data_IF_899229780967
#
_entry.id   IF_899229780967
#
_cell.length_a   1.000
_cell.length_b   1.000
_cell.length_c   1.000
_cell.angle_alpha   90.00
_cell.angle_beta   90.00
_cell.angle_gamma   90.00
#
_symmetry.space_group_name_H-M   'P 1'
#
loop_
_entity.id
_entity.type
_entity.pdbx_description
1 polymer ?
#
# COMPACT_ATOMS: atom_id res chain seq x y z
N UNK A 1 19.67 12.64 11.94
CA UNK A 1 19.49 13.61 13.54
C UNK A 1 20.77 13.00 13.88
N UNK A 2 22.08 13.46 13.40
CA UNK A 2 23.26 13.25 13.83
C UNK A 2 23.66 13.86 15.64
N UNK A 3 23.73 15.02 15.63
CA UNK A 3 23.25 16.12 16.85
C UNK A 3 22.97 14.87 18.06
N UNK A 4 21.69 14.52 17.97
CA UNK A 4 21.39 13.68 18.73
C UNK A 4 21.61 12.49 19.08
N UNK A 5 23.05 11.92 18.36
CA UNK A 5 23.46 10.70 18.19
C UNK A 5 21.87 9.27 18.11
N UNK A 6 21.10 9.30 16.45
CA UNK A 6 20.03 8.61 16.61
C UNK A 6 20.53 7.62 15.78
N UNK A 7 20.17 6.26 16.35
CA UNK A 7 20.81 5.53 15.33
C UNK A 7 20.22 5.76 13.36
N UNK A 8 20.58 4.46 12.90
CA UNK A 8 20.06 4.98 11.21
C UNK A 8 18.70 4.46 11.64
N UNK A 9 17.96 3.06 12.48
CA UNK A 9 16.79 2.90 12.26
C UNK A 9 15.87 3.59 12.59
N UNK A 10 16.26 4.68 13.73
CA UNK A 10 15.28 5.72 14.28
C UNK A 10 15.40 7.09 13.17
N UNK A 11 16.06 7.24 12.64
CA UNK A 11 16.46 8.06 11.55
C UNK A 11 15.49 8.00 10.65
N UNK A 12 15.47 6.25 9.77
CA UNK A 12 14.35 6.19 8.74
C UNK A 12 13.53 6.00 9.25
N UNK A 13 12.57 5.37 10.28
CA UNK A 13 11.45 5.40 10.89
C UNK A 13 10.85 7.24 11.18
N UNK A 14 11.47 8.05 11.85
CA UNK A 14 11.11 9.42 11.70
C UNK A 14 10.76 10.15 10.73
N UNK A 15 12.21 9.50 9.64
CA UNK A 15 11.94 10.35 8.38
C UNK A 15 10.84 10.14 7.62
N UNK A 16 10.54 8.56 7.94
CA UNK A 16 9.14 7.96 6.90
C UNK A 16 7.80 8.36 7.60
N UNK A 17 7.45 8.69 9.49
CA UNK A 17 6.51 9.22 9.97
C UNK A 17 5.90 10.80 9.41
N UNK A 18 7.39 11.46 9.53
CA UNK A 18 7.36 13.12 9.20
C UNK A 18 7.10 13.14 7.71
N UNK A 19 7.50 12.37 6.59
CA UNK A 19 7.26 11.84 5.17
C UNK A 19 5.36 11.85 5.21
N UNK A 20 4.84 11.45 6.08
CA UNK A 20 3.43 11.20 5.59
C UNK A 20 2.65 11.25 6.48
N UNK A 21 2.70 12.23 7.57
CA UNK A 21 2.29 12.72 8.91
C UNK A 21 1.02 13.64 8.46
N UNK A 22 1.44 14.48 7.05
CA UNK A 22 -0.19 15.17 6.67
C UNK A 22 -0.43 14.27 5.69
N UNK A 23 -1.82 12.96 6.55
CA UNK A 23 -3.33 13.14 5.80
C UNK A 23 -4.34 13.75 6.00
N UNK A 24 -5.26 13.80 5.08
CA UNK A 24 -6.76 14.04 5.00
C UNK A 24 -7.42 12.98 5.09
N UNK A 25 -7.60 12.02 6.00
CA UNK A 25 -8.60 11.30 6.22
C UNK A 25 -10.39 11.76 5.50
N UNK A 26 -11.26 10.94 4.76
CA UNK A 26 -12.69 11.53 5.03
C UNK A 26 -12.63 10.53 5.17
N UNK A 27 -14.37 9.93 5.70
CA UNK A 27 -15.15 8.91 5.60
C UNK A 27 -15.49 8.26 4.13
N UNK A 28 -15.42 9.56 3.09
CA UNK A 28 -15.40 9.21 1.41
C UNK A 28 -14.63 8.60 1.39
N UNK A 29 -13.21 8.09 1.40
CA UNK A 29 -12.01 7.33 1.16
C UNK A 29 -12.66 6.13 0.61
N UNK A 30 -12.42 5.71 -0.46
CA UNK A 30 -12.99 3.95 -0.83
C UNK A 30 -12.19 3.25 0.08
N UNK A 31 -12.55 1.80 0.05
CA UNK A 31 -11.39 0.58 0.52
C UNK A 31 -10.29 0.69 -0.27
N UNK A 32 -10.16 1.05 -1.40
CA UNK A 32 -9.24 0.98 -2.31
C UNK A 32 -8.12 1.89 -1.69
N UNK A 33 -8.61 2.94 -1.69
CA UNK A 33 -7.84 4.24 -0.96
C UNK A 33 -7.44 4.06 0.39
N UNK A 34 -8.29 3.32 1.47
CA UNK A 34 -7.61 2.59 2.28
C UNK A 34 -6.11 1.73 2.42
N UNK A 35 -6.78 0.65 1.37
CA UNK A 35 -5.46 -0.39 1.18
C UNK A 35 -4.57 0.85 0.36
N UNK A 36 -4.74 1.54 -0.64
CA UNK A 36 -3.50 2.20 -0.87
C UNK A 36 -2.76 3.44 0.08
N UNK A 37 -3.26 3.75 0.89
CA UNK A 37 -2.66 4.12 2.37
C UNK A 37 -2.25 2.93 3.36
N UNK A 38 -2.26 2.10 3.51
CA UNK A 38 -1.57 0.75 4.28
C UNK A 38 -0.30 0.73 3.42
N UNK A 39 -0.50 0.16 2.30
CA UNK A 39 0.90 -0.07 1.02
C UNK A 39 1.81 1.53 1.26
N UNK A 40 1.55 2.24 1.40
CA UNK A 40 2.08 3.75 1.30
C UNK A 40 3.27 3.57 2.63
N UNK A 41 2.00 3.81 3.71
CA UNK A 41 2.74 3.85 5.05
C UNK A 41 3.62 2.62 5.30
N UNK A 42 3.13 1.31 5.38
CA UNK A 42 3.50 0.38 5.87
C UNK A 42 2.94 -0.36 7.07
N UNK A 43 2.12 -1.62 7.39
CA UNK A 43 1.24 -1.78 8.39
C UNK A 43 2.16 -1.25 9.94
N UNK A 44 3.58 -1.88 9.40
CA UNK A 44 4.29 -1.99 10.80
C UNK A 44 4.63 -0.19 11.40
N UNK A 45 4.30 0.84 10.56
CA UNK A 45 4.58 2.16 11.06
C UNK A 45 2.72 2.90 11.06
N UNK A 46 1.80 2.28 11.36
CA UNK A 46 0.36 2.72 10.78
C UNK A 46 0.37 3.45 12.57
N UNK A 47 0.46 2.41 13.70
CA UNK A 47 -0.01 3.08 14.70
C UNK A 47 0.59 4.14 15.27
N UNK A 48 2.15 4.41 14.93
CA UNK A 48 3.48 5.44 15.04
C UNK A 48 2.77 6.72 14.70
N UNK A 49 2.41 6.36 13.33
CA UNK A 49 1.89 7.46 12.56
C UNK A 49 0.82 8.17 13.07
N UNK A 50 -0.42 7.63 13.85
CA UNK A 50 -1.82 7.64 14.38
C UNK A 50 -1.30 8.48 15.91
N UNK A 51 -0.24 7.99 16.51
CA UNK A 51 0.13 8.90 17.63
C UNK A 51 0.40 10.12 17.20
N UNK A 52 1.80 10.33 15.68
CA UNK A 52 1.95 11.39 15.45
C UNK A 52 1.16 12.30 15.40
N UNK A 53 0.13 11.95 14.54
CA UNK A 53 -1.19 12.69 13.87
C UNK A 53 -2.02 13.50 14.85
N UNK A 54 -2.28 12.52 15.71
CA UNK A 54 -2.91 12.85 17.21
C UNK A 54 -2.71 13.94 17.70
N UNK A 55 -0.78 14.09 18.03
CA UNK A 55 0.35 14.79 18.96
C UNK A 55 -0.58 16.09 17.87
N UNK A 56 0.10 16.39 16.80
CA UNK A 56 0.82 17.15 15.94
C UNK A 56 -1.22 18.19 15.90
N UNK A 57 -2.18 17.16 15.84
CA UNK A 57 -3.55 17.80 15.65
C UNK A 57 -3.71 18.58 17.21
N UNK A 58 -3.48 18.01 18.55
CA UNK A 58 -3.65 18.50 19.81
C UNK A 58 -2.48 19.95 19.73
N UNK A 59 -1.64 20.04 19.37
CA UNK A 59 -0.04 21.23 19.34
C UNK A 59 -0.89 22.35 18.23
N UNK A 60 -1.63 21.93 17.30
CA UNK A 60 -2.62 23.00 16.57
C UNK A 60 -3.44 23.32 16.96
N UNK A 61 -4.42 22.69 17.49
CA UNK A 61 -6.32 23.61 17.36
C UNK A 61 -6.75 22.64 19.15
N UNK A 62 -5.72 22.45 19.51
CA UNK A 62 -6.10 22.07 21.19
C UNK A 62 -7.11 20.54 21.32
N UNK A 63 -7.15 19.96 20.26
CA UNK A 63 -7.58 18.69 20.29
C UNK A 63 -7.28 18.06 19.27
N UNK A 64 -7.30 16.72 19.34
CA UNK A 64 -7.38 15.44 18.22
C UNK A 64 -8.68 15.00 17.33
N UNK A 65 -8.96 14.68 16.63
CA UNK A 65 -10.10 13.83 15.78
C UNK A 65 -10.02 13.05 16.23
N UNK A 66 -10.47 12.58 17.01
CA UNK A 66 -10.16 11.09 17.68
C UNK A 66 -11.35 9.90 17.06
N UNK A 67 -12.77 10.60 16.43
CA UNK A 67 -14.01 10.02 15.85
C UNK A 67 -12.89 9.39 14.61
N UNK A 68 -12.60 9.98 13.26
CA UNK A 68 -11.98 10.01 12.13
C UNK A 68 -11.14 9.18 12.28
N UNK A 69 -9.65 9.09 13.15
CA UNK A 69 -8.61 8.37 13.52
C UNK A 69 -9.32 6.68 13.75
N UNK A 70 -10.39 6.56 14.53
CA UNK A 70 -10.99 5.37 15.30
C UNK A 70 -11.55 4.95 14.05
N UNK A 71 -12.13 5.79 12.88
CA UNK A 71 -12.61 5.22 12.10
C UNK A 71 -11.95 4.41 11.03
N UNK A 72 -10.62 5.14 10.71
CA UNK A 72 -9.94 4.82 9.56
C UNK A 72 -9.19 3.55 10.58
N UNK A 73 -8.70 3.26 11.59
CA UNK A 73 -8.57 2.45 12.36
C UNK A 73 -9.48 1.47 11.99
N UNK A 74 -10.46 1.58 12.54
CA UNK A 74 -11.36 0.30 12.25
C UNK A 74 -11.91 -0.08 10.72
N UNK A 75 -11.39 0.50 9.80
CA UNK A 75 -11.47 0.24 8.30
C UNK A 75 -10.10 -0.68 7.98
N UNK A 76 -8.99 0.06 8.24
CA UNK A 76 -7.59 -0.92 8.50
C UNK A 76 -7.80 -2.42 8.94
N UNK A 77 -8.37 -2.39 9.85
CA UNK A 77 -8.67 -3.74 11.01
C UNK A 77 -9.54 -4.49 10.12
N UNK A 78 -10.52 -4.30 9.73
CA UNK A 78 -11.60 -4.82 8.75
C UNK A 78 -11.03 -5.48 7.22
N UNK A 79 -9.96 -4.44 6.75
CA UNK A 79 -9.41 -5.00 5.52
C UNK A 79 -7.83 -6.17 6.19
N UNK A 80 -7.67 -6.40 6.96
CA UNK A 80 -6.45 -6.54 7.34
C UNK A 80 -7.51 -8.76 7.76
N UNK A 81 -8.55 -8.42 8.61
CA UNK A 81 -9.46 -9.36 8.50
C UNK A 81 -9.74 -9.86 7.38
N UNK A 82 -9.75 -9.72 6.54
CA UNK A 82 -9.97 -10.30 5.16
C UNK A 82 -9.25 -10.40 3.97
N UNK A 83 -8.10 -10.18 4.49
CA UNK A 83 -6.32 -10.97 4.26
C UNK A 83 -6.27 -10.24 2.74
N UNK A 84 -6.72 -9.19 2.72
CA UNK A 84 -6.27 -8.33 1.52
C UNK A 84 -4.66 -8.61 1.10
N UNK A 85 -4.51 -8.75 0.09
CA UNK A 85 -3.01 -8.80 -0.37
C UNK A 85 -2.80 -6.93 -0.55
N UNK A 86 -1.54 -6.57 0.29
CA UNK A 86 -0.97 -5.67 0.57
C UNK A 86 0.64 -5.04 0.03
N UNK A 87 1.33 -6.29 -0.69
CA UNK A 87 2.20 -5.96 -0.96
C UNK A 87 2.28 -7.27 -2.35
N UNK A 88 3.09 -6.95 -3.95
CA UNK A 88 3.41 -7.70 -4.45
C UNK A 88 3.51 -9.07 -4.32
N UNK A 89 4.19 -9.94 -3.16
CA UNK A 89 4.22 -10.85 -2.09
C UNK A 89 2.84 -11.58 -2.14
N UNK A 90 1.77 -10.73 -1.65
CA UNK A 90 0.72 -11.56 -1.21
C UNK A 90 0.00 -11.93 -2.60
N UNK A 91 0.51 -11.22 -4.26
CA UNK A 91 -0.42 -11.82 -5.39
C UNK A 91 -0.59 -13.49 -5.41
N UNK A 92 -1.57 -13.92 -5.92
CA UNK A 92 -1.58 -14.86 -6.66
C UNK A 92 -0.99 -15.91 -7.02
N UNK A 93 -0.12 -14.99 -7.58
CA UNK A 93 1.52 -15.00 -9.17
C UNK A 93 2.40 -14.45 -8.97
N UNK A 94 3.42 -15.06 -8.95
CA UNK A 94 4.89 -14.50 -8.92
C UNK A 94 5.49 -14.17 -10.32
N UNK A 95 6.70 -13.33 -10.19
CA UNK A 95 7.63 -13.49 -11.72
C UNK A 95 7.58 -15.04 -12.50
N UNK A 96 7.53 -16.64 -11.64
CA UNK A 96 8.15 -17.34 -12.45
C UNK A 96 6.64 -17.84 -13.52
N UNK A 97 5.32 -17.39 -12.39
CA UNK A 97 3.87 -17.86 -13.25
C UNK A 97 4.26 -16.37 -14.52
N UNK A 98 4.35 -15.69 -14.44
CA UNK A 98 4.39 -14.54 -15.39
C UNK A 98 5.34 -14.90 -17.01
N UNK A 99 6.36 -15.68 -16.52
CA UNK A 99 7.33 -16.35 -17.35
C UNK A 99 6.71 -17.28 -17.94
N UNK A 100 6.13 -18.35 -17.06
CA UNK A 100 5.23 -19.41 -17.78
C UNK A 100 4.38 -19.57 -19.02
N UNK A 101 3.59 -18.05 -18.66
CA UNK A 101 2.83 -17.34 -20.14
C UNK A 101 3.46 -16.42 -21.08
N UNK A 102 4.52 -16.56 -20.85
CA UNK A 102 5.09 -15.95 -22.25
C UNK A 102 6.07 -14.84 -21.64
N UNK A 103 5.69 -13.85 -20.66
CA UNK A 103 6.45 -12.60 -21.08
C UNK A 103 7.69 -12.43 -20.44
N UNK A 104 8.89 -11.85 -21.36
CA UNK A 104 10.23 -12.10 -20.85
C UNK A 104 11.02 -11.77 -19.69
N UNK A 105 12.09 -12.38 -19.17
CA UNK A 105 12.54 -11.88 -18.03
C UNK A 105 13.00 -10.42 -17.77
N UNK A 106 12.96 -9.97 -17.30
CA UNK A 106 13.22 -8.23 -17.05
C UNK A 106 12.19 -7.41 -16.35
N UNK A 107 12.99 -5.83 -17.05
CA UNK A 107 11.90 -5.16 -16.21
C UNK A 107 10.86 -5.07 -16.11
N UNK A 108 9.93 -5.80 -17.97
CA UNK A 108 8.74 -6.16 -17.83
C UNK A 108 7.86 -7.21 -16.46
N UNK A 109 8.51 -8.41 -16.13
CA UNK A 109 7.92 -8.53 -14.96
C UNK A 109 6.94 -7.76 -14.12
N UNK A 110 8.80 -6.88 -13.54
CA UNK A 110 8.03 -5.88 -12.08
C UNK A 110 7.13 -4.72 -12.71
N UNK A 111 7.06 -4.25 -13.56
CA UNK A 111 5.93 -3.59 -14.39
C UNK A 111 4.65 -4.37 -14.17
N UNK A 112 4.36 -5.35 -14.71
CA UNK A 112 3.36 -6.32 -14.97
C UNK A 112 2.91 -6.75 -13.24
N UNK A 113 3.70 -6.96 -12.59
CA UNK A 113 3.50 -7.45 -11.10
C UNK A 113 2.65 -5.48 -10.64
N UNK A 114 3.27 -4.74 -10.58
CA UNK A 114 2.70 -3.60 -10.31
C UNK A 114 1.23 -3.03 -10.63
N UNK A 115 0.94 -3.37 -11.85
CA UNK A 115 -0.21 -3.49 -12.41
C UNK A 115 -1.37 -3.83 -11.92
N UNK A 116 -0.25 -5.69 -11.88
CA UNK A 116 -1.44 -6.20 -11.11
C UNK A 116 -2.02 -5.64 -9.72
N UNK A 117 -0.87 -5.62 -8.88
CA UNK A 117 -1.15 -5.32 -7.68
C UNK A 117 -1.72 -4.04 -7.58
N UNK A 118 -1.66 -3.23 -8.35
CA UNK A 118 -3.00 -1.99 -8.70
C UNK A 118 -4.14 -2.34 -8.77
N UNK A 119 -4.43 -3.29 -9.56
CA UNK A 119 -5.87 -3.87 -10.13
C UNK A 119 -6.33 -4.59 -8.99
N UNK A 120 -5.31 -5.37 -8.13
CA UNK A 120 -5.83 -5.89 -7.03
C UNK A 120 -6.22 -5.05 -6.13
N UNK A 121 -5.42 -4.11 -5.78
CA UNK A 121 -5.28 -2.29 -4.66
C UNK A 121 -7.06 -2.26 -4.89
N UNK A 122 -7.24 -1.94 -6.13
CA UNK A 122 -8.85 -1.65 -6.52
C UNK A 122 -9.80 -2.48 -6.06
N UNK A 123 -9.99 -3.73 -6.67
CA UNK A 123 -10.81 -5.20 -6.22
C UNK A 123 -9.68 -6.53 -6.11
N UNK A 124 -9.97 -6.60 -4.81
CA UNK A 124 -9.26 -7.77 -3.90
C UNK A 124 -9.51 -9.25 -4.77
N UNK A 125 -10.90 -9.00 -5.28
CA UNK A 125 -11.26 -10.77 -5.63
C UNK A 125 -10.90 -11.05 -7.35
N UNK A 126 -10.21 -9.79 -7.67
CA UNK A 126 -9.13 -10.52 -8.63
C UNK A 126 -8.05 -11.36 -8.19
N UNK A 127 -7.51 -11.48 -6.62
CA UNK A 127 -6.29 -12.10 -6.63
C UNK A 127 -6.59 -13.40 -6.85
N UNK A 128 -6.81 -14.11 -7.74
CA UNK A 128 -6.85 -15.34 -8.13
C UNK A 128 -6.11 -15.38 -9.32
N UNK A 129 -5.10 -16.83 -9.23
CA UNK A 129 -4.64 -16.74 -10.78
C UNK A 129 -4.72 -16.98 -12.18
N UNK A 130 -6.07 -17.39 -12.02
CA UNK A 130 -6.63 -17.10 -13.53
C UNK A 130 -6.63 -16.08 -13.68
N UNK A 131 -7.27 -14.78 -13.29
CA UNK A 131 -7.83 -13.67 -13.33
C UNK A 131 -6.69 -12.46 -13.74
N UNK A 132 -5.62 -12.56 -12.85
CA UNK A 132 -3.90 -12.05 -13.19
C UNK A 132 -3.48 -12.50 -14.17
N UNK A 133 -3.51 -13.73 -14.27
CA UNK A 133 -2.66 -14.03 -15.78
C UNK A 133 -3.56 -13.65 -17.36
N UNK A 134 -4.58 -13.48 -17.37
CA UNK A 134 -5.92 -12.98 -17.88
C UNK A 134 -5.12 -11.42 -18.01
N UNK A 135 -5.33 -10.67 -17.30
CA UNK A 135 -5.11 -9.07 -16.81
C UNK A 135 -3.34 -8.76 -17.18
N UNK A 136 -2.49 -10.11 -17.12
CA UNK A 136 -0.90 -9.81 -17.12
C UNK A 136 -0.94 -9.71 -18.65
N UNK A 137 -1.54 -10.49 -19.37
CA UNK A 137 -1.87 -10.59 -20.69
C UNK A 137 -2.15 -9.37 -21.72
N UNK A 138 -3.58 -9.35 -21.34
CA UNK A 138 -3.89 -7.65 -21.87
C UNK A 138 -2.92 -6.64 -21.37
N UNK A 139 -2.26 -6.46 -20.47
CA UNK A 139 -1.54 -5.27 -20.02
C UNK A 139 -0.45 -5.62 -21.07
N UNK A 140 0.54 -6.35 -21.38
CA UNK A 140 1.57 -6.60 -21.65
C UNK A 140 1.43 -6.39 -23.47
N UNK A 141 -0.03 -6.43 -23.98
CA UNK A 141 -0.46 -6.31 -25.31
C UNK A 141 -0.70 -4.32 -25.64
N UNK A 142 -1.33 -4.00 -24.43
CA UNK A 142 -1.63 -2.69 -24.03
C UNK A 142 -0.56 -1.65 -23.88
N UNK A 143 0.26 -2.14 -23.48
CA UNK A 143 1.60 -1.25 -23.37
C UNK A 143 2.60 -1.50 -24.17
N UNK A 144 2.33 -2.70 -25.39
CA UNK A 144 2.94 -2.52 -26.81
C UNK A 144 4.29 -3.58 -26.52
N UNK A 145 4.37 -4.45 -25.69
CA UNK A 145 5.01 -5.28 -25.42
C UNK A 145 5.05 -6.76 -25.90
N UNK A 146 3.98 -6.93 -26.77
CA UNK A 146 3.94 -7.92 -27.67
C UNK A 146 4.74 -7.98 -28.81
N UNK A 147 5.76 -9.17 -29.43
CA UNK A 147 6.29 -9.37 -30.43
C UNK A 147 5.23 -9.23 -31.53
#
# INVERSE_FOLDING_TARGET
MKRLKASNEQTKTVCHLVRHHMFDYQSSWSDSAVRRFITRIGLEYIPLLFSLRMADQIAISGKADYPLLGELKDRIEGILAAKDALSIKDLAVDGNDLMEVGIPKGKRIGATLAFLFESVLDDPKQNTREQLLLLAKNYQEFAGFTN
#
